data_IF_322070147641
#
_entry.id   IF_322070147641
#
_cell.length_a   1.000
_cell.length_b   1.000
_cell.length_c   1.000
_cell.angle_alpha   90.00
_cell.angle_beta   90.00
_cell.angle_gamma   90.00
#
_symmetry.space_group_name_H-M   'P 1'
#
loop_
_entity.id
_entity.type
_entity.pdbx_description
1 polymer ?
#
# COMPACT_ATOMS: atom_id res chain seq x y z
N UNK A 1 -17.19 37.43 2.84
CA UNK A 1 -16.47 35.77 3.17
C UNK A 1 -14.81 35.54 4.03
N UNK A 2 -13.99 35.77 5.11
CA UNK A 2 -12.78 36.38 5.29
C UNK A 2 -12.02 35.30 4.47
N UNK A 3 -11.11 35.83 4.50
CA UNK A 3 -9.94 35.32 3.23
C UNK A 3 -9.21 33.80 3.84
N UNK A 4 -9.41 33.78 5.45
CA UNK A 4 -8.61 32.13 5.82
C UNK A 4 -9.43 31.13 5.55
N UNK A 5 -11.14 31.47 5.63
CA UNK A 5 -11.76 30.34 5.44
C UNK A 5 -12.17 29.78 3.82
N UNK A 6 -11.69 30.56 2.68
CA UNK A 6 -11.32 30.49 1.38
C UNK A 6 -10.06 29.44 1.23
N UNK A 7 -9.02 30.10 2.28
CA UNK A 7 -8.16 29.01 1.88
C UNK A 7 -7.84 27.60 2.63
N UNK A 8 -8.82 27.72 3.26
CA UNK A 8 -9.20 26.49 4.17
C UNK A 8 -10.11 25.40 3.11
N UNK A 9 -10.98 25.81 2.48
CA UNK A 9 -11.84 24.99 1.37
C UNK A 9 -11.45 24.96 0.13
N UNK A 10 -10.39 25.52 -0.15
CA UNK A 10 -9.35 25.55 -1.00
C UNK A 10 -8.20 24.17 -0.58
N UNK A 11 -7.68 24.18 0.31
CA UNK A 11 -6.84 23.14 0.74
C UNK A 11 -7.58 21.76 1.30
N UNK A 12 -8.58 22.22 1.28
CA UNK A 12 -9.77 21.25 1.13
C UNK A 12 -9.90 19.88 -0.14
N UNK A 13 -9.98 20.92 -1.15
CA UNK A 13 -10.06 19.95 -2.37
C UNK A 13 -9.06 18.95 -2.50
N UNK A 14 -9.68 17.93 -3.73
CA UNK A 14 -8.33 17.45 -4.67
C UNK A 14 -7.42 17.66 -5.00
N UNK A 15 -6.02 17.57 -4.85
CA UNK A 15 -4.90 17.90 -6.03
C UNK A 15 -5.47 18.18 -7.47
N UNK A 16 -6.27 17.27 -8.06
CA UNK A 16 -6.84 17.56 -9.07
C UNK A 16 -7.66 18.51 -9.54
N UNK A 17 -8.37 18.71 -8.13
CA UNK A 17 -9.81 19.93 -8.37
C UNK A 17 -9.00 21.46 -8.58
N UNK A 18 -7.53 21.50 -7.68
CA UNK A 18 -7.16 22.58 -7.88
C UNK A 18 -6.25 22.92 -8.98
N UNK A 19 -5.94 21.49 -9.14
CA UNK A 19 -5.33 21.87 -10.79
C UNK A 19 -5.65 22.17 -12.53
N UNK A 20 -7.10 21.23 -12.03
CA UNK A 20 -8.04 21.93 -13.12
C UNK A 20 -8.82 23.48 -12.96
N UNK A 21 -8.94 23.84 -11.90
CA UNK A 21 -9.04 25.16 -11.40
C UNK A 21 -7.80 26.48 -11.63
N UNK A 22 -7.03 26.16 -11.04
CA UNK A 22 -5.88 27.41 -11.30
C UNK A 22 -5.05 26.70 -12.53
N UNK A 23 -4.85 25.47 -13.20
CA UNK A 23 -4.08 25.58 -13.87
C UNK A 23 -5.15 26.17 -15.03
N UNK A 24 -6.45 25.77 -15.16
CA UNK A 24 -7.46 26.12 -16.34
C UNK A 24 -7.25 28.00 -16.28
N UNK A 25 -7.78 28.57 -15.25
CA UNK A 25 -7.76 29.87 -15.45
C UNK A 25 -5.99 30.15 -15.70
N UNK A 26 -4.90 29.65 -15.51
CA UNK A 26 -3.70 30.21 -16.10
C UNK A 26 -3.28 29.84 -17.00
N UNK A 27 -4.02 28.62 -17.71
CA UNK A 27 -3.87 28.84 -19.43
C UNK A 27 -4.69 29.62 -19.96
N UNK A 28 -5.76 30.06 -19.81
CA UNK A 28 -6.78 30.76 -20.67
C UNK A 28 -6.08 32.34 -20.38
N UNK A 29 -5.39 32.85 -19.36
CA UNK A 29 -4.49 33.92 -19.28
C UNK A 29 -3.36 34.29 -20.20
N UNK A 30 -2.73 32.81 -20.24
CA UNK A 30 -1.26 32.60 -21.32
C UNK A 30 -1.89 32.63 -22.79
N UNK A 31 -3.21 31.91 -22.90
CA UNK A 31 -3.78 31.84 -24.12
C UNK A 31 -3.88 33.70 -24.76
N UNK A 32 -4.92 33.76 -23.73
CA UNK A 32 -5.35 35.58 -24.42
C UNK A 32 -3.93 36.91 -24.14
N UNK A 33 -2.74 36.48 -23.83
CA UNK A 33 -1.46 36.78 -23.67
C UNK A 33 -1.07 36.77 -25.00
N UNK A 34 -0.02 35.01 -25.52
CA UNK A 34 -0.04 34.90 -26.17
C UNK A 34 -0.66 35.14 -28.18
N UNK A 35 -1.96 35.09 -27.53
CA UNK A 35 -3.13 35.38 -28.67
C UNK A 35 -2.97 36.83 -29.15
N UNK A 36 -2.83 37.93 -27.95
CA UNK A 36 -2.74 39.26 -28.56
C UNK A 36 -1.43 39.46 -29.20
N UNK A 37 -0.16 38.83 -28.34
CA UNK A 37 0.90 39.22 -29.46
C UNK A 37 1.47 38.78 -30.53
N UNK A 38 0.63 37.42 -31.11
CA UNK A 38 0.51 36.88 -32.29
C UNK A 38 -0.11 37.95 -32.75
N UNK A 39 -1.50 37.88 -33.09
CA UNK A 39 -2.38 39.61 -33.11
C UNK A 39 -1.43 40.32 -33.92
N UNK A 40 -0.65 41.71 -32.79
CA UNK A 40 0.21 42.62 -33.27
C UNK A 40 1.40 42.37 -34.37
N UNK A 41 1.93 40.69 -34.23
CA UNK A 41 2.94 41.01 -34.95
C UNK A 41 2.53 40.42 -36.22
N UNK A 42 1.12 39.45 -36.68
CA UNK A 42 0.84 39.77 -38.09
C UNK A 42 0.46 41.20 -38.36
N UNK A 43 -0.22 41.75 -37.45
CA UNK A 43 -1.10 43.05 -38.04
C UNK A 43 0.42 44.75 -38.67
N UNK A 44 1.37 44.31 -38.17
CA UNK A 44 2.72 45.16 -38.32
C UNK A 44 3.00 44.13 -39.38
N UNK A 45 3.17 43.02 -39.36
CA UNK A 45 4.07 42.40 -40.75
C UNK A 45 3.20 42.44 -42.21
N UNK A 46 1.69 42.37 -41.92
CA UNK A 46 1.24 42.36 -43.12
C UNK A 46 0.40 43.69 -44.07
N UNK A 47 0.80 44.64 -42.62
CA UNK A 47 0.52 46.24 -43.01
C UNK A 47 1.97 46.96 -43.42
N UNK A 48 3.07 46.69 -43.12
CA UNK A 48 3.98 47.18 -43.74
C UNK A 48 4.41 46.31 -44.67
N UNK A 49 4.56 44.94 -45.36
CA UNK A 49 4.35 44.54 -46.51
C UNK A 49 3.39 44.55 -47.27
N UNK A 50 2.27 44.76 -47.29
CA UNK A 50 1.21 45.35 -48.52
C UNK A 50 1.05 47.21 -48.47
N UNK A 51 1.83 48.09 -47.70
CA UNK A 51 1.90 48.90 -47.58
C UNK A 51 3.45 49.22 -49.02
N UNK A 52 4.21 48.54 -48.40
CA UNK A 52 5.75 48.64 -49.69
C UNK A 52 5.59 47.96 -51.11
N UNK A 53 4.00 47.15 -51.07
CA UNK A 53 3.47 46.78 -52.36
C UNK A 53 3.12 47.51 -53.03
N UNK A 54 2.08 48.83 -52.44
CA UNK A 54 1.03 49.75 -52.96
C UNK A 54 1.95 50.75 -52.92
N UNK A 55 3.17 51.25 -52.04
CA UNK A 55 4.49 51.96 -52.60
C UNK A 55 4.85 52.40 -53.73
N UNK A 56 5.22 50.80 -53.96
CA UNK A 56 6.23 50.67 -55.44
C UNK A 56 5.50 50.77 -56.33
N UNK A 57 4.18 50.40 -56.34
CA UNK A 57 2.89 50.44 -57.36
C UNK A 57 2.51 51.80 -58.24
N UNK A 58 2.31 53.06 -56.41
CA UNK A 58 2.15 54.11 -56.93
C UNK A 58 3.44 54.89 -57.25
N UNK A 59 4.47 54.55 -56.25
CA UNK A 59 5.94 55.31 -57.20
C UNK A 59 6.07 55.16 -58.62
N UNK A 60 6.01 53.41 -59.37
CA UNK A 60 6.02 53.18 -60.89
C UNK A 60 5.17 54.14 -61.54
N UNK A 61 3.99 54.60 -61.21
CA UNK A 61 2.63 55.48 -61.90
C UNK A 61 2.78 57.11 -61.45
N UNK A 62 3.39 57.27 -60.26
CA UNK A 62 3.48 59.02 -60.05
C UNK A 62 4.87 59.38 -60.27
N UNK A 63 5.70 58.43 -60.18
CA UNK A 63 7.07 59.28 -60.25
C UNK A 63 7.52 59.87 -61.39
N UNK A 64 7.60 59.06 -62.54
CA UNK A 64 7.38 59.79 -64.17
C UNK A 64 6.93 61.04 -64.55
N UNK A 65 5.55 61.12 -63.53
CA UNK A 65 4.97 62.14 -64.19
C UNK A 65 5.37 63.56 -63.26
N UNK A 66 6.27 63.36 -62.04
CA UNK A 66 7.20 64.07 -61.30
C UNK A 66 8.40 65.11 -61.66
N UNK A 67 7.94 66.33 -62.03
CA UNK A 67 9.10 67.21 -62.68
C UNK A 67 10.26 67.08 -61.59
N UNK A 68 11.24 67.77 -61.95
CA UNK A 68 12.20 68.30 -61.00
C UNK A 68 11.95 69.13 -59.81
N UNK A 69 11.45 68.81 -58.68
CA UNK A 69 10.78 69.47 -57.94
C UNK A 69 11.39 70.66 -56.98
N UNK A 70 12.77 70.32 -57.50
CA UNK A 70 14.06 71.83 -56.66
C UNK A 70 13.95 73.27 -56.79
N UNK A 71 12.93 73.38 -57.82
CA UNK A 71 13.45 74.48 -58.31
C UNK A 71 11.61 75.61 -58.16
N UNK A 72 10.45 75.09 -58.16
CA UNK A 72 8.99 75.52 -58.44
C UNK A 72 8.46 75.50 -56.61
N UNK A 73 7.75 76.75 -57.05
CA UNK A 73 7.07 76.69 -55.74
C UNK A 73 5.33 76.59 -56.07
N UNK A 74 4.66 75.56 -57.54
CA UNK A 74 3.80 75.37 -57.44
C UNK A 74 4.50 74.36 -58.27
N UNK A 75 3.19 73.24 -58.92
CA UNK A 75 3.13 72.45 -59.60
C UNK A 75 2.53 72.80 -61.18
N UNK A 76 2.92 72.61 -62.43
CA UNK A 76 2.57 72.82 -63.19
C UNK A 76 1.52 72.83 -64.11
N UNK A 77 0.72 73.42 -64.41
CA UNK A 77 -0.62 72.97 -64.57
C UNK A 77 -1.00 71.62 -65.64
N UNK A 78 0.09 71.65 -66.44
CA UNK A 78 0.26 70.39 -67.35
C UNK A 78 0.51 68.47 -66.37
N UNK A 79 1.49 68.75 -65.34
CA UNK A 79 1.73 68.07 -64.59
C UNK A 79 0.20 67.85 -63.61
N UNK A 80 -0.38 68.80 -63.05
CA UNK A 80 -1.51 68.56 -62.24
C UNK A 80 -2.50 67.96 -62.65
N UNK A 81 -2.90 68.41 -64.58
CA UNK A 81 -3.76 67.97 -65.50
C UNK A 81 -3.63 66.44 -65.70
N UNK A 82 -1.85 65.89 -65.82
CA UNK A 82 -1.68 64.16 -65.69
C UNK A 82 -1.77 63.40 -64.33
N UNK A 83 -1.84 64.22 -63.23
CA UNK A 83 -2.40 63.90 -62.01
C UNK A 83 -3.49 63.71 -62.18
N UNK A 84 -4.40 64.27 -62.27
CA UNK A 84 -5.46 64.38 -61.94
C UNK A 84 -6.70 63.13 -62.85
N UNK A 85 -5.66 63.17 -64.18
CA UNK A 85 -6.29 62.09 -65.38
C UNK A 85 -5.96 60.20 -64.84
N UNK A 86 -4.98 60.46 -64.18
CA UNK A 86 -4.54 59.37 -63.77
C UNK A 86 -4.54 58.82 -62.20
N UNK A 87 -5.43 59.58 -61.91
CA UNK A 87 -5.96 59.22 -60.32
C UNK A 87 -7.61 59.67 -60.62
N UNK A 88 -7.99 60.19 -61.40
CA UNK A 88 -9.72 60.14 -61.39
C UNK A 88 -10.16 59.11 -62.35
N UNK A 89 -8.87 58.62 -63.79
CA UNK A 89 -10.02 57.88 -65.00
C UNK A 89 -8.47 56.47 -64.98
N UNK A 90 -7.68 56.70 -64.56
CA UNK A 90 -6.55 55.43 -64.35
C UNK A 90 -6.90 53.97 -63.10
N UNK A 91 -6.04 53.14 -63.29
CA UNK A 91 -6.10 51.95 -62.54
C UNK A 91 -6.18 52.56 -61.41
N UNK A 92 -5.11 53.67 -60.91
CA UNK A 92 -4.86 53.63 -59.33
C UNK A 92 -6.08 54.63 -58.92
N UNK A 93 -6.68 55.40 -59.41
CA UNK A 93 -8.22 55.76 -59.28
C UNK A 93 -9.65 55.10 -58.68
N UNK A 94 -9.42 53.88 -58.77
CA UNK A 94 -10.00 53.11 -58.42
C UNK A 94 -9.73 52.11 -57.46
N UNK A 95 -8.30 53.00 -56.95
CA UNK A 95 -7.98 51.96 -55.05
C UNK A 95 -7.34 52.69 -54.31
N UNK A 96 -7.18 54.23 -54.88
CA UNK A 96 -7.24 55.27 -53.62
C UNK A 96 -8.51 56.31 -53.88
N UNK A 97 -8.84 56.30 -52.52
CA UNK A 97 -9.77 57.00 -51.94
C UNK A 97 -9.14 58.50 -52.15
N UNK A 98 -8.27 58.84 -51.84
CA UNK A 98 -7.22 60.44 -51.33
C UNK A 98 -5.82 60.17 -51.91
N UNK A 99 -5.62 61.12 -52.21
CA UNK A 99 -3.47 60.94 -52.91
C UNK A 99 -3.48 62.64 -52.93
N UNK A 100 -2.13 62.51 -51.95
CA UNK A 100 -1.84 64.06 -51.48
C UNK A 100 0.00 63.94 -51.49
N UNK A 101 -0.05 65.21 -52.45
CA UNK A 101 1.75 65.24 -52.03
C UNK A 101 2.28 66.04 -51.55
N UNK A 102 3.12 66.26 -50.64
CA UNK A 102 3.37 67.15 -49.19
C UNK A 102 4.87 67.95 -49.83
N UNK A 103 5.12 69.22 -49.61
CA UNK A 103 6.50 69.65 -49.40
C UNK A 103 6.82 69.56 -47.91
N UNK A 104 8.43 69.65 -47.74
CA UNK A 104 9.00 69.56 -46.66
C UNK A 104 9.02 70.87 -45.77
N UNK A 105 7.83 71.99 -46.20
CA UNK A 105 7.60 72.89 -45.43
C UNK A 105 6.33 72.52 -44.78
N UNK A 106 5.77 71.44 -45.50
CA UNK A 106 3.89 71.35 -45.13
C UNK A 106 3.11 72.09 -45.50
N UNK A 107 3.84 72.23 -46.65
CA UNK A 107 2.63 72.68 -47.50
C UNK A 107 1.65 71.88 -48.39
N UNK A 108 0.85 71.26 -49.02
CA UNK A 108 0.19 70.28 -50.14
C UNK A 108 -0.05 70.75 -51.49
N UNK A 109 0.87 70.13 -52.05
CA UNK A 109 1.62 70.70 -53.29
C UNK A 109 0.44 70.12 -54.79
N UNK A 110 -0.44 68.88 -54.21
CA UNK A 110 -1.39 67.94 -54.96
C UNK A 110 -2.56 67.58 -53.98
N UNK A 111 -3.61 68.12 -54.27
CA UNK A 111 -4.40 67.11 -53.73
C UNK A 111 -5.55 66.74 -54.43
N UNK A 112 -6.06 65.11 -54.56
CA UNK A 112 -7.47 65.14 -55.35
C UNK A 112 -8.45 66.20 -54.78
N UNK A 113 -8.68 65.98 -54.21
CA UNK A 113 -9.35 67.55 -52.68
C UNK A 113 -9.17 68.39 -52.99
N UNK A 114 -9.43 69.13 -54.31
CA UNK A 114 -9.47 71.00 -54.67
C UNK A 114 -8.72 71.53 -53.47
N UNK A 115 -9.96 71.19 -52.49
CA UNK A 115 -10.00 71.59 -50.95
C UNK A 115 -8.96 72.24 -50.21
N UNK A 116 -8.29 70.99 -50.43
CA UNK A 116 -6.48 71.09 -49.69
C UNK A 116 -5.81 71.43 -50.10
N UNK A 117 -5.66 71.88 -51.54
CA UNK A 117 -4.43 72.25 -52.44
C UNK A 117 -3.79 73.62 -51.91
N UNK A 118 -2.61 73.61 -51.49
CA UNK A 118 -2.41 74.94 -51.02
C UNK A 118 -2.35 75.31 -49.81
N UNK A 119 -3.27 74.34 -48.48
CA UNK A 119 -2.71 74.68 -47.39
C UNK A 119 -1.91 73.96 -46.76
N UNK A 120 -1.41 74.70 -45.91
CA UNK A 120 -0.44 74.72 -44.36
C UNK A 120 -1.07 74.12 -43.55
N UNK A 121 0.10 72.73 -43.04
CA UNK A 121 -0.46 72.22 -41.91
C UNK A 121 1.03 71.84 -41.16
N UNK A 122 0.52 71.46 -39.51
CA UNK A 122 2.24 71.15 -38.92
C UNK A 122 2.38 69.38 -39.79
N UNK A 123 3.50 69.41 -39.48
CA UNK A 123 3.97 67.67 -39.86
C UNK A 123 3.94 67.07 -38.99
N UNK A 124 2.98 65.99 -39.25
CA UNK A 124 2.72 64.53 -37.74
C UNK A 124 3.96 64.19 -38.10
N UNK A 125 4.37 63.28 -37.09
CA UNK A 125 5.35 62.56 -36.60
C UNK A 125 5.45 61.60 -38.05
N UNK A 126 4.86 61.11 -38.72
CA UNK A 126 4.18 59.91 -39.87
C UNK A 126 4.96 60.71 -41.36
N UNK A 127 4.84 61.74 -41.29
CA UNK A 127 5.30 62.67 -42.27
C UNK A 127 7.05 62.67 -42.15
N UNK A 128 6.98 63.49 -40.90
CA UNK A 128 8.14 64.09 -40.48
C UNK A 128 9.55 62.72 -40.78
N UNK A 129 8.91 61.27 -40.43
CA UNK A 129 9.34 59.99 -40.44
C UNK A 129 9.71 59.97 -42.02
N UNK A 130 9.08 59.64 -42.76
CA UNK A 130 8.47 59.96 -44.19
C UNK A 130 9.69 60.98 -45.33
N UNK A 131 9.76 62.08 -44.45
CA UNK A 131 10.62 63.41 -45.21
C UNK A 131 12.23 62.62 -44.73
N UNK A 132 12.37 61.56 -43.75
CA UNK A 132 13.63 61.40 -43.47
C UNK A 132 13.46 59.87 -44.31
N UNK A 133 13.27 59.83 -45.24
CA UNK A 133 13.23 58.60 -45.90
C UNK A 133 12.72 57.14 -45.62
N UNK A 134 12.09 57.37 -44.75
CA UNK A 134 11.58 56.07 -44.75
C UNK A 134 9.81 56.01 -45.07
N UNK A 135 9.42 54.84 -45.55
CA UNK A 135 7.78 54.88 -45.23
C UNK A 135 7.54 54.57 -44.19
N UNK A 136 6.16 54.98 -44.62
CA UNK A 136 5.28 54.43 -43.25
C UNK A 136 4.15 54.38 -43.45
N UNK A 137 3.30 53.29 -42.96
CA UNK A 137 2.22 52.80 -43.12
C UNK A 137 1.22 52.72 -41.86
N UNK A 138 0.04 52.90 -42.28
CA UNK A 138 -1.40 53.22 -41.08
C UNK A 138 -2.58 51.93 -41.18
N UNK A 139 -3.13 51.28 -40.65
CA UNK A 139 -4.08 50.92 -41.17
C UNK A 139 -5.14 50.89 -40.05
N UNK A 140 -6.07 51.78 -40.59
CA UNK A 140 -7.75 52.78 -39.39
C UNK A 140 -6.76 53.33 -38.25
N UNK A 141 -6.01 53.94 -38.51
CA UNK A 141 -5.56 54.79 -37.43
C UNK A 141 -5.40 56.69 -38.27
N UNK A 142 -6.42 57.00 -38.13
CA UNK A 142 -7.04 58.78 -38.83
C UNK A 142 -6.93 59.69 -37.33
N UNK A 143 -5.87 59.56 -36.89
CA UNK A 143 -6.06 60.72 -35.84
C UNK A 143 -5.67 61.97 -35.79
N UNK A 144 -5.04 62.42 -37.16
CA UNK A 144 -4.77 64.06 -37.92
C UNK A 144 -5.84 64.68 -38.40
N UNK A 145 -5.89 65.81 -37.97
CA UNK A 145 -6.74 66.88 -38.35
C UNK A 145 -6.96 67.21 -39.58
N UNK A 146 -6.21 66.54 -40.35
CA UNK A 146 -6.56 66.79 -42.43
C UNK A 146 -6.80 65.15 -42.65
N UNK A 147 -7.38 64.66 -41.94
CA UNK A 147 -8.44 62.96 -42.03
C UNK A 147 -9.60 63.07 -42.06
N UNK A 148 -10.52 64.26 -41.68
CA UNK A 148 -11.72 64.37 -41.27
C UNK A 148 -12.59 63.92 -42.42
N UNK A 149 -12.57 63.67 -43.61
CA UNK A 149 -12.79 63.43 -45.00
C UNK A 149 -12.95 61.75 -45.05
N UNK A 150 -11.80 61.71 -44.70
CA UNK A 150 -11.30 60.18 -44.52
C UNK A 150 -12.26 59.01 -43.48
N UNK A 151 -11.95 59.75 -42.42
CA UNK A 151 -12.61 59.29 -41.14
C UNK A 151 -14.54 58.93 -41.30
N UNK A 152 -15.07 60.56 -42.22
CA UNK A 152 -15.95 60.40 -42.28
C UNK A 152 -16.84 59.28 -43.06
N UNK A 153 -15.88 58.45 -43.90
CA UNK A 153 -15.90 57.70 -44.75
C UNK A 153 -16.57 56.06 -44.37
N UNK A 154 -16.09 56.00 -42.87
CA UNK A 154 -16.15 54.70 -42.55
C UNK A 154 -15.76 53.52 -43.45
N UNK A 155 -14.82 53.28 -43.73
CA UNK A 155 -14.31 51.90 -44.85
C UNK A 155 -12.95 52.05 -44.03
N UNK A 156 -12.74 50.93 -44.13
CA UNK A 156 -11.31 50.15 -43.81
C UNK A 156 -9.84 50.94 -44.63
N UNK A 157 -9.58 52.34 -44.22
CA UNK A 157 -8.52 52.46 -45.01
C UNK A 157 -6.52 52.66 -44.70
N UNK A 158 -6.17 51.82 -45.42
CA UNK A 158 -4.69 51.71 -45.32
C UNK A 158 -4.38 53.14 -45.98
N UNK A 159 -3.43 53.61 -44.54
CA UNK A 159 -3.01 55.37 -44.66
C UNK A 159 -1.24 55.03 -45.04
N UNK A 160 -0.82 55.22 -46.24
CA UNK A 160 0.35 55.26 -46.46
C UNK A 160 1.49 56.65 -46.78
N UNK A 161 2.46 56.84 -46.64
CA UNK A 161 2.97 57.93 -46.70
C UNK A 161 4.08 57.46 -46.99
N UNK A 162 4.25 57.38 -49.10
CA UNK A 162 5.56 57.33 -49.65
C UNK A 162 6.99 58.28 -49.72
N UNK A 163 8.29 58.77 -49.41
CA UNK A 163 9.23 59.45 -49.29
C UNK A 163 9.30 59.27 -51.41
N UNK A 164 8.96 60.37 -52.19
CA UNK A 164 9.43 60.68 -53.28
C UNK A 164 10.98 60.85 -53.68
N UNK A 165 11.74 60.26 -54.26
CA UNK A 165 12.98 60.35 -54.41
C UNK A 165 13.71 60.95 -55.78
N UNK A 166 14.71 61.86 -55.67
CA UNK A 166 15.21 62.11 -56.80
C UNK A 166 15.94 61.16 -57.45
N UNK A 167 15.93 61.17 -58.48
CA UNK A 167 16.71 60.05 -59.51
C UNK A 167 18.34 59.91 -59.27
N UNK A 168 18.97 61.18 -59.38
CA UNK A 168 20.55 61.23 -58.99
C UNK A 168 20.79 61.15 -57.91
N UNK A 169 20.73 61.94 -57.01
CA UNK A 169 20.49 62.57 -55.91
C UNK A 169 20.58 61.89 -54.13
N UNK A 170 18.95 61.10 -54.39
CA UNK A 170 18.68 59.98 -53.59
C UNK A 170 17.83 60.98 -52.71
N UNK A 171 18.15 61.96 -52.55
CA UNK A 171 17.35 63.28 -51.53
C UNK A 171 15.64 62.91 -51.71
N UNK A 172 14.87 62.89 -50.88
CA UNK A 172 13.35 63.06 -50.32
C UNK A 172 13.13 64.53 -50.94
N UNK A 173 12.90 64.56 -52.16
CA UNK A 173 11.61 66.03 -52.60
C UNK A 173 10.60 66.11 -52.30
N UNK A 174 9.60 65.19 -51.96
CA UNK A 174 8.31 65.18 -51.71
C UNK A 174 7.86 64.04 -50.72
N UNK A 175 6.75 64.42 -49.83
CA UNK A 175 6.15 63.09 -49.90
C UNK A 175 4.56 62.43 -50.26
N UNK A 176 4.43 61.73 -51.27
CA UNK A 176 3.23 61.20 -51.12
C UNK A 176 2.57 60.48 -50.29
N UNK A 177 1.10 61.11 -50.21
CA UNK A 177 0.42 60.74 -48.89
C UNK A 177 -1.25 59.94 -49.61
N UNK A 178 -1.27 58.70 -49.35
CA UNK A 178 -2.40 58.28 -50.16
C UNK A 178 -3.60 57.11 -49.44
N UNK A 179 -4.85 56.73 -49.49
CA UNK A 179 -5.49 56.48 -48.71
C UNK A 179 -5.63 55.60 -49.09
N UNK A 180 -5.73 53.86 -49.57
CA UNK A 180 -6.01 52.73 -50.15
C UNK A 180 -7.23 52.39 -49.87
N UNK A 181 -8.32 51.80 -49.77
CA UNK A 181 -9.64 51.26 -49.46
C UNK A 181 -9.33 49.57 -49.46
N UNK A 182 -9.23 49.33 -48.32
CA UNK A 182 -8.33 48.45 -48.15
C UNK A 182 -9.42 47.02 -47.46
N UNK A 183 -10.44 46.73 -48.34
CA UNK A 183 -11.19 46.00 -47.64
C UNK A 183 -10.94 44.24 -48.02
N UNK A 184 -9.98 44.05 -48.87
CA UNK A 184 -9.34 42.68 -49.25
C UNK A 184 -8.42 42.42 -48.05
N UNK A 185 -7.76 43.51 -47.95
CA UNK A 185 -6.65 43.84 -46.71
C UNK A 185 -7.52 43.12 -45.35
N UNK A 186 -8.39 44.30 -45.08
CA UNK A 186 -8.90 43.58 -44.12
C UNK A 186 -9.69 42.43 -43.51
N UNK A 187 -10.24 41.63 -44.70
CA UNK A 187 -10.72 40.37 -44.54
C UNK A 187 -9.66 39.31 -44.48
N UNK A 188 -8.35 39.31 -45.39
CA UNK A 188 -7.16 38.62 -45.01
C UNK A 188 -6.89 38.86 -43.46
N UNK A 189 -6.25 40.05 -42.97
CA UNK A 189 -6.30 40.21 -41.56
C UNK A 189 -7.11 39.53 -40.69
N UNK A 190 -8.30 40.14 -40.70
CA UNK A 190 -9.38 38.80 -39.83
C UNK A 190 -9.27 37.71 -40.07
N UNK A 191 -9.06 37.20 -41.14
CA UNK A 191 -8.92 35.52 -41.25
C UNK A 191 -7.36 34.47 -40.81
N UNK A 192 -5.96 36.00 -40.81
CA UNK A 192 -5.25 35.50 -39.99
C UNK A 192 -4.98 35.54 -38.63
N UNK A 193 -5.89 36.63 -38.22
CA UNK A 193 -6.04 36.70 -36.89
C UNK A 193 -7.25 35.77 -36.13
N UNK A 194 -8.19 35.07 -37.12
CA UNK A 194 -8.85 34.01 -36.73
C UNK A 194 -8.06 32.94 -36.65
N UNK A 195 -7.10 32.82 -37.76
CA UNK A 195 -6.63 31.23 -37.56
C UNK A 195 -5.31 31.03 -36.42
N UNK A 196 -4.92 32.29 -36.38
CA UNK A 196 -3.94 32.34 -35.44
C UNK A 196 -4.67 32.15 -34.31
N UNK A 197 -5.53 32.50 -33.94
CA UNK A 197 -6.48 32.63 -32.18
C UNK A 197 -6.47 31.14 -31.92
N UNK A 198 -7.69 30.45 -33.26
CA UNK A 198 -7.79 29.07 -33.39
C UNK A 198 -6.83 28.35 -33.07
N UNK A 199 -5.37 28.58 -33.55
CA UNK A 199 -4.71 27.59 -33.90
C UNK A 199 -4.03 27.46 -31.89
N UNK A 200 -3.55 29.03 -31.58
CA UNK A 200 -3.32 29.32 -30.05
C UNK A 200 -4.01 28.47 -29.31
N UNK A 201 -5.83 28.55 -29.88
CA UNK A 201 -6.55 27.87 -28.43
C UNK A 201 -6.57 26.10 -28.70
N UNK A 202 -6.45 25.92 -29.77
CA UNK A 202 -6.11 24.16 -29.79
C UNK A 202 -4.79 24.02 -29.24
N UNK A 203 -4.07 24.85 -29.52
CA UNK A 203 -2.40 23.79 -28.72
C UNK A 203 -2.43 24.35 -27.14
N UNK A 204 -3.15 25.06 -27.08
CA UNK A 204 -3.29 25.29 -25.59
C UNK A 204 -4.57 24.39 -24.48
N UNK A 205 -5.52 24.31 -25.59
CA UNK A 205 -6.43 23.07 -25.16
C UNK A 205 -5.80 21.60 -24.89
N UNK A 206 -4.87 21.32 -26.30
CA UNK A 206 -4.66 19.98 -26.36
C UNK A 206 -2.95 19.43 -24.71
N UNK A 207 -2.54 20.95 -25.09
CA UNK A 207 -1.29 20.59 -23.96
C UNK A 207 -2.47 20.72 -22.36
N UNK A 208 -3.30 21.22 -22.24
CA UNK A 208 -3.91 21.62 -20.86
C UNK A 208 -4.70 19.82 -20.79
N UNK A 209 -5.36 19.35 -21.57
CA UNK A 209 -5.56 17.90 -21.68
C UNK A 209 -4.78 17.36 -21.42
N UNK A 210 -3.31 16.66 -21.90
CA UNK A 210 -2.35 16.07 -21.76
C UNK A 210 -2.16 15.79 -20.23
N UNK A 211 -1.70 17.32 -19.98
CA UNK A 211 -1.05 17.66 -18.54
C UNK A 211 -2.30 17.32 -17.50
N UNK A 212 -3.36 17.89 -17.45
CA UNK A 212 -4.86 17.60 -16.61
C UNK A 212 -4.67 15.72 -16.89
N UNK A 213 -4.67 15.16 -17.84
CA UNK A 213 -4.92 13.56 -17.81
C UNK A 213 -3.53 13.03 -16.87
N UNK A 214 -2.39 13.53 -17.00
CA UNK A 214 -0.92 13.03 -16.37
C UNK A 214 -1.32 13.63 -14.71
N UNK A 215 -1.64 14.40 -14.27
CA UNK A 215 -2.15 14.88 -12.87
C UNK A 215 -3.21 13.73 -12.14
N UNK A 216 -4.23 13.45 -13.40
CA UNK A 216 -5.32 13.02 -12.90
C UNK A 216 -4.99 11.27 -12.84
N UNK A 217 -4.32 10.98 -13.31
CA UNK A 217 -3.61 10.17 -13.30
C UNK A 217 -2.70 9.35 -12.49
N UNK A 218 -1.86 9.95 -11.82
CA UNK A 218 -0.84 10.49 -10.64
C UNK A 218 -1.25 10.43 -9.53
N UNK A 219 -2.88 11.29 -9.32
CA UNK A 219 -3.09 11.66 -8.36
C UNK A 219 -4.43 10.09 -7.88
N UNK A 220 -4.54 9.38 -8.87
CA UNK A 220 -5.30 8.03 -8.48
C UNK A 220 -4.06 7.40 -8.22
N UNK A 221 -3.21 6.87 -9.03
CA UNK A 221 -2.00 5.88 -8.10
C UNK A 221 -1.44 6.59 -6.69
N UNK A 222 -1.61 7.72 -6.26
CA UNK A 222 -1.04 8.14 -5.17
C UNK A 222 -1.98 7.59 -4.44
N UNK A 223 -3.34 8.04 -4.44
CA UNK A 223 -4.37 7.37 -3.62
C UNK A 223 -4.61 5.80 -3.36
N UNK A 224 -4.37 5.10 -4.72
CA UNK A 224 -4.34 3.79 -4.20
C UNK A 224 -3.45 3.39 -3.82
N UNK A 225 -1.97 3.72 -3.92
CA UNK A 225 -0.68 3.48 -2.89
C UNK A 225 -0.85 3.89 -1.54
N UNK A 226 -1.34 4.76 -0.94
CA UNK A 226 -1.69 5.67 0.05
C UNK A 226 -2.67 4.25 1.18
N UNK A 227 -3.86 4.36 0.34
CA UNK A 227 -4.44 3.01 0.21
C UNK A 227 -3.69 1.79 0.66
N UNK A 228 -3.19 1.03 -0.32
CA UNK A 228 -2.24 -0.62 0.32
C UNK A 228 -1.49 0.05 1.12
N UNK A 229 -0.57 1.24 1.53
CA UNK A 229 0.11 1.24 2.48
C UNK A 229 -0.20 1.07 3.63
N UNK A 230 -1.82 2.01 4.19
CA UNK A 230 -2.38 1.78 5.02
C UNK A 230 -2.99 0.25 5.69
N UNK A 231 -2.99 -0.57 4.31
CA UNK A 231 -3.30 -1.48 4.97
C UNK A 231 -2.20 -2.34 5.25
N UNK A 232 -1.17 -2.86 4.80
CA UNK A 232 -0.19 -3.50 5.19
C UNK A 232 -0.28 -2.53 6.81
N UNK A 233 -0.02 -1.16 7.11
CA UNK A 233 0.45 -1.07 8.29
C UNK A 233 -0.77 -2.19 8.87
N UNK A 234 -2.34 -1.79 9.10
CA UNK A 234 -3.42 -1.74 9.99
C UNK A 234 -2.93 -4.07 9.95
N UNK A 235 -2.79 -4.50 8.60
CA UNK A 235 -2.05 -5.96 8.51
C UNK A 235 -0.89 -6.75 9.85
N UNK A 236 -0.30 -5.57 9.67
CA UNK A 236 1.05 -5.67 10.30
C UNK A 236 0.75 -5.03 12.12
N UNK A 237 0.17 -4.74 12.29
CA UNK A 237 -0.24 -3.84 14.06
C UNK A 237 -1.03 -5.19 14.01
N UNK A 238 -2.09 -5.82 13.33
CA UNK A 238 -2.60 -7.05 13.92
C UNK A 238 -1.71 -8.11 14.13
N UNK A 239 -0.47 -8.27 13.45
CA UNK A 239 0.17 -9.72 13.18
C UNK A 239 1.31 -9.41 14.95
N UNK A 240 1.42 -7.83 15.11
CA UNK A 240 2.47 -7.98 16.03
C UNK A 240 1.81 -8.07 17.49
N UNK A 241 0.32 -7.60 16.96
CA UNK A 241 -0.52 -7.65 18.58
C UNK A 241 -0.78 -9.33 19.31
N UNK A 242 -1.00 -10.24 17.39
CA UNK A 242 -1.32 -11.66 17.76
C UNK A 242 0.06 -12.11 18.12
N UNK A 243 1.26 -11.81 18.04
CA UNK A 243 2.85 -12.25 18.41
C UNK A 243 2.43 -11.82 19.67
N UNK A 244 2.42 -10.80 20.03
CA UNK A 244 2.45 -10.17 21.78
C UNK A 244 1.66 -11.62 22.55
N UNK A 245 0.75 -11.60 21.83
CA UNK A 245 -0.83 -12.56 22.98
C UNK A 245 -0.07 -14.06 23.24
N UNK A 246 0.38 -15.01 22.05
CA UNK A 246 1.36 -15.86 21.54
C UNK A 246 2.13 -16.48 22.68
N UNK A 247 3.42 -15.15 22.88
CA UNK A 247 4.38 -14.79 23.13
C UNK A 247 3.65 -14.82 25.04
N UNK A 248 2.63 -14.31 25.00
CA UNK A 248 2.62 -13.59 26.37
C UNK A 248 1.70 -15.54 26.95
N UNK A 249 1.43 -16.09 26.41
CA UNK A 249 0.61 -17.59 26.39
C UNK A 249 1.57 -18.71 26.17
N UNK A 250 2.76 -18.38 25.52
CA UNK A 250 4.09 -19.20 25.73
C UNK A 250 4.35 -19.22 26.93
N UNK A 251 4.93 -18.28 27.82
CA UNK A 251 5.08 -17.65 28.71
C UNK A 251 4.49 -17.90 29.71
N UNK A 252 3.19 -17.56 30.22
CA UNK A 252 1.82 -18.94 31.04
C UNK A 252 2.19 -19.51 31.30
N UNK A 253 2.53 -20.78 29.87
CA UNK A 253 2.50 -21.93 29.83
C UNK A 253 3.46 -22.75 30.23
N UNK A 254 4.95 -21.70 30.06
CA UNK A 254 6.38 -22.25 30.50
C UNK A 254 6.17 -22.20 31.93
N UNK A 255 5.50 -21.15 32.72
CA UNK A 255 5.90 -20.62 34.09
C UNK A 255 4.68 -21.70 34.74
N UNK A 256 3.72 -22.53 34.65
CA UNK A 256 2.60 -23.61 34.70
C UNK A 256 3.60 -24.92 35.06
N UNK A 257 4.10 -25.12 33.47
CA UNK A 257 4.56 -26.24 34.05
C UNK A 257 5.99 -26.54 34.74
N UNK A 258 6.95 -24.83 34.71
CA UNK A 258 7.63 -25.27 35.96
C UNK A 258 7.19 -25.11 37.59
N UNK A 259 5.55 -24.61 37.64
CA UNK A 259 5.40 -24.45 38.98
C UNK A 259 4.89 -25.91 39.30
N UNK A 260 4.18 -27.05 38.68
CA UNK A 260 3.97 -28.10 38.82
C UNK A 260 4.90 -29.04 39.12
N UNK A 261 6.08 -28.77 38.29
CA UNK A 261 7.25 -29.51 37.97
C UNK A 261 7.99 -29.36 39.43
N UNK A 262 7.90 -28.21 40.05
CA UNK A 262 8.35 -27.87 41.37
C UNK A 262 7.65 -28.49 42.78
N UNK A 263 6.19 -28.59 42.23
CA UNK A 263 4.95 -29.21 43.25
C UNK A 263 5.40 -30.49 43.36
N UNK A 264 5.59 -31.23 41.88
CA UNK A 264 5.85 -32.51 42.07
C UNK A 264 7.00 -33.04 42.93
N UNK A 265 8.58 -32.02 42.78
CA UNK A 265 9.44 -32.49 43.10
C UNK A 265 9.39 -32.49 44.63
N UNK A 266 8.54 -31.72 44.89
CA UNK A 266 8.51 -31.36 46.67
C UNK A 266 7.78 -32.33 47.27
N UNK A 267 6.99 -33.03 46.55
CA UNK A 267 5.86 -34.21 46.85
C UNK A 267 6.46 -34.99 47.22
N UNK A 268 7.58 -35.35 46.16
CA UNK A 268 8.58 -36.35 45.82
C UNK A 268 9.59 -36.69 47.22
N UNK A 269 10.31 -34.79 47.36
CA UNK A 269 10.88 -35.06 48.66
C UNK A 269 10.27 -35.25 50.38
N UNK A 270 8.98 -35.04 49.92
CA UNK A 270 8.44 -35.35 51.44
C UNK A 270 7.89 -36.99 51.68
N UNK A 271 7.66 -37.34 50.37
CA UNK A 271 7.08 -38.56 50.55
C UNK A 271 9.12 -39.44 50.89
N UNK A 272 9.79 -39.02 50.52
CA UNK A 272 10.97 -39.87 50.81
C UNK A 272 11.48 -39.47 52.29
N UNK A 273 11.03 -38.26 52.30
CA UNK A 273 11.57 -37.82 54.05
C UNK A 273 11.02 -38.81 54.96
N UNK A 274 9.61 -38.13 54.97
CA UNK A 274 8.49 -39.21 55.76
C UNK A 274 8.34 -40.34 56.04
N UNK A 275 8.51 -41.29 54.71
CA UNK A 275 8.39 -42.71 55.18
C UNK A 275 10.01 -43.42 55.51
N UNK A 276 10.97 -43.42 53.91
CA UNK A 276 11.77 -44.17 54.03
C UNK A 276 13.57 -43.51 54.84
N UNK A 277 13.44 -42.36 55.00
CA UNK A 277 14.53 -41.24 55.49
C UNK A 277 14.18 -41.85 57.65
N UNK A 278 12.80 -41.28 57.68
CA UNK A 278 12.25 -42.00 59.27
C UNK A 278 12.59 -43.50 59.45
N UNK A 279 12.47 -44.67 58.57
CA UNK A 279 12.33 -45.98 58.92
C UNK A 279 14.10 -46.22 58.83
N UNK A 280 15.15 -45.67 57.97
CA UNK A 280 16.32 -45.73 58.00
C UNK A 280 17.30 -44.69 59.25
N UNK A 281 16.54 -43.76 60.16
CA UNK A 281 16.81 -43.25 60.78
C UNK A 281 16.79 -43.59 62.27
N UNK A 282 15.49 -44.60 62.35
CA UNK A 282 15.02 -45.08 63.54
C UNK A 282 15.77 -46.44 63.72
N UNK A 283 16.07 -47.53 62.15
CA UNK A 283 17.33 -48.20 61.92
C UNK A 283 18.38 -48.11 62.69
N UNK A 284 19.15 -46.73 62.58
CA UNK A 284 20.44 -46.15 62.89
C UNK A 284 20.37 -45.73 64.11
N UNK A 285 19.29 -45.44 65.44
CA UNK A 285 18.78 -45.16 66.46
C UNK A 285 18.77 -46.24 67.35
N UNK A 286 18.73 -47.85 66.07
CA UNK A 286 18.31 -48.90 67.39
C UNK A 286 19.95 -49.51 66.89
N UNK A 287 20.58 -49.44 65.72
CA UNK A 287 22.03 -50.32 65.71
C UNK A 287 23.07 -48.83 67.16
N UNK A 288 22.66 -48.16 67.71
CA UNK A 288 23.68 -47.68 68.79
C UNK A 288 22.94 -48.03 69.79
N UNK A 289 22.21 -48.68 69.89
CA UNK A 289 21.78 -49.57 71.67
C UNK A 289 22.98 -50.48 71.91
N UNK A 290 22.76 -49.85 73.25
CA UNK A 290 24.11 -51.29 74.45
C UNK A 290 23.79 -52.92 74.19
N UNK A 291 22.34 -52.72 73.87
CA UNK A 291 21.96 -54.05 73.87
C UNK A 291 22.66 -55.22 72.71
N UNK A 292 23.32 -54.02 71.49
CA UNK A 292 23.91 -54.78 70.69
C UNK A 292 25.52 -55.60 71.11
N UNK A 293 26.11 -54.30 71.80
CA UNK A 293 27.53 -54.18 72.00
C UNK A 293 27.87 -54.56 73.97
N UNK A 294 26.96 -55.03 74.44
CA UNK A 294 27.06 -55.66 75.79
C UNK A 294 26.96 -57.40 75.91
N UNK A 295 28.23 -57.70 76.10
CA UNK A 295 28.65 -58.92 76.23
C UNK A 295 27.52 -59.45 77.21
N UNK A 296 26.78 -59.12 78.48
CA UNK A 296 26.39 -59.54 78.65
C UNK A 296 24.18 -59.53 78.20
N UNK A 297 23.83 -59.33 77.30
CA UNK A 297 22.43 -59.38 76.93
C UNK A 297 22.73 -60.64 76.45
N UNK A 298 21.37 -61.64 76.74
CA UNK A 298 20.75 -62.46 76.02
C UNK A 298 21.14 -62.69 74.79
N UNK A 299 21.29 -63.73 74.05
CA UNK A 299 21.50 -63.95 72.54
C UNK A 299 20.03 -63.96 72.19
N UNK A 300 19.05 -63.76 72.43
CA UNK A 300 17.62 -63.62 72.01
C UNK A 300 17.13 -62.56 72.00
N UNK A 301 17.81 -61.77 72.53
CA UNK A 301 17.48 -59.82 73.26
C UNK A 301 17.93 -59.31 71.87
N UNK A 302 19.35 -59.88 71.42
CA UNK A 302 20.74 -59.18 70.33
C UNK A 302 19.56 -60.02 69.19
N UNK A 303 19.35 -60.99 68.88
CA UNK A 303 18.61 -61.52 67.61
C UNK A 303 17.30 -60.44 67.68
N UNK A 304 16.75 -60.64 68.57
CA UNK A 304 15.68 -59.56 68.09
C UNK A 304 15.62 -58.37 67.63
N UNK A 305 16.63 -57.29 68.61
CA UNK A 305 17.02 -56.24 67.88
C UNK A 305 17.69 -56.17 66.69
N UNK A 306 18.38 -56.86 66.26
CA UNK A 306 19.24 -57.54 64.82
C UNK A 306 18.11 -57.78 64.09
N UNK A 307 16.71 -58.19 63.92
CA UNK A 307 15.78 -58.53 63.33
C UNK A 307 14.89 -57.59 63.09
N UNK A 308 14.68 -56.38 64.48
CA UNK A 308 13.74 -55.67 64.32
C UNK A 308 14.14 -53.76 63.45
N UNK A 309 15.73 -54.26 63.68
CA UNK A 309 16.60 -53.39 62.17
C UNK A 309 16.43 -53.64 60.99
N UNK A 310 16.82 -55.02 60.94
CA UNK A 310 16.74 -56.01 59.62
C UNK A 310 15.12 -55.33 58.88
N UNK A 311 14.12 -55.60 59.79
CA UNK A 311 12.90 -55.17 59.34
C UNK A 311 12.41 -54.03 59.31
N UNK A 312 13.19 -52.66 59.51
CA UNK A 312 13.05 -51.53 59.43
C UNK A 312 13.62 -51.06 57.86
N UNK A 313 14.49 -51.64 57.73
CA UNK A 313 15.85 -51.63 56.57
C UNK A 313 15.22 -52.21 55.24
N UNK A 314 14.62 -53.11 55.41
CA UNK A 314 13.38 -54.01 54.53
C UNK A 314 12.48 -52.98 54.04
N UNK A 315 11.96 -52.18 55.03
CA UNK A 315 10.66 -52.16 55.17
C UNK A 315 11.21 -50.39 53.85
N UNK A 316 11.90 -49.76 54.37
CA UNK A 316 12.43 -48.66 53.84
C UNK A 316 12.97 -48.99 52.48
N UNK A 317 13.39 -49.40 51.87
CA UNK A 317 13.58 -50.71 50.80
C UNK A 317 12.79 -50.69 49.82
N UNK A 318 11.68 -51.35 49.84
CA UNK A 318 10.46 -51.71 49.89
C UNK A 318 10.09 -50.31 49.61
N UNK A 319 9.74 -49.52 50.68
CA UNK A 319 9.01 -47.91 49.77
C UNK A 319 9.74 -46.84 48.84
N UNK A 320 11.23 -46.99 49.17
CA UNK A 320 11.59 -46.68 47.89
C UNK A 320 11.67 -47.01 47.07
N UNK A 321 11.46 -48.04 46.83
CA UNK A 321 11.52 -49.58 45.31
C UNK A 321 9.83 -49.23 44.55
N UNK A 322 8.83 -48.60 45.58
CA UNK A 322 7.88 -48.40 45.29
C UNK A 322 7.63 -46.98 44.68
N UNK A 323 7.64 -46.11 45.25
CA UNK A 323 8.07 -44.63 44.72
C UNK A 323 9.32 -44.42 43.68
N UNK A 324 10.09 -45.18 43.58
CA UNK A 324 11.09 -45.20 42.18
C UNK A 324 9.97 -46.02 41.24
N UNK A 325 9.42 -46.86 41.08
CA UNK A 325 8.73 -47.88 40.37
C UNK A 325 7.32 -46.81 39.99
N UNK A 326 7.33 -45.55 40.88
CA UNK A 326 6.20 -44.94 40.63
C UNK A 326 6.65 -43.65 39.63
N UNK A 327 7.62 -43.53 39.86
CA UNK A 327 8.14 -42.26 38.43
C UNK A 327 9.12 -43.12 37.29
N UNK A 328 9.69 -43.87 37.32
CA UNK A 328 10.42 -44.68 35.72
C UNK A 328 10.16 -46.35 35.58
N UNK A 329 10.01 -46.44 34.41
CA UNK A 329 9.84 -47.87 34.21
C UNK A 329 10.88 -47.83 32.99
N UNK A 330 12.32 -47.76 33.07
CA UNK A 330 13.60 -47.93 32.25
C UNK A 330 13.15 -49.45 31.27
N UNK A 331 12.52 -50.37 31.88
CA UNK A 331 12.77 -51.39 31.38
C UNK A 331 11.42 -51.47 30.29
N UNK A 332 10.80 -50.82 30.49
CA UNK A 332 9.86 -50.51 29.32
C UNK A 332 9.79 -49.97 28.41
N UNK A 333 10.75 -49.24 28.19
CA UNK A 333 10.91 -48.06 27.03
C UNK A 333 11.78 -48.77 26.02
N UNK A 334 12.50 -49.76 26.33
CA UNK A 334 13.44 -50.74 25.22
C UNK A 334 12.43 -52.26 24.72
N UNK A 335 11.44 -52.61 25.87
CA UNK A 335 10.36 -53.50 25.53
C UNK A 335 9.68 -53.47 24.30
N UNK A 336 9.47 -54.31 23.86
CA UNK A 336 8.35 -54.16 22.61
C UNK A 336 6.68 -54.42 23.35
N UNK A 337 5.60 -54.39 23.09
CA UNK A 337 4.26 -54.28 23.22
C UNK A 337 3.91 -55.31 23.55
N UNK A 338 4.19 -56.50 23.16
CA UNK A 338 3.89 -58.28 23.41
C UNK A 338 4.33 -58.21 24.78
N UNK A 339 6.02 -57.74 24.95
CA UNK A 339 6.57 -57.96 26.36
C UNK A 339 6.78 -56.75 27.34
N UNK A 340 5.87 -55.82 27.14
CA UNK A 340 4.99 -54.95 28.07
C UNK A 340 3.98 -55.56 28.72
N UNK A 341 2.96 -56.25 27.70
CA UNK A 341 1.96 -56.65 28.41
C UNK A 341 2.20 -58.26 29.13
N UNK A 342 2.17 -58.57 28.77
CA UNK A 342 3.24 -60.23 29.47
C UNK A 342 4.20 -60.01 30.64
N UNK A 343 4.50 -58.74 30.33
CA UNK A 343 5.39 -58.43 31.83
C UNK A 343 4.54 -57.82 32.84
N UNK A 344 3.25 -57.08 32.37
CA UNK A 344 2.09 -56.50 33.27
C UNK A 344 1.57 -57.86 33.82
N UNK A 345 1.20 -58.95 33.01
CA UNK A 345 0.04 -59.91 33.10
C UNK A 345 1.30 -60.97 34.74
N UNK A 346 2.56 -61.08 33.72
CA UNK A 346 3.22 -61.79 34.69
C UNK A 346 2.97 -61.70 36.20
N UNK A 347 3.89 -60.51 36.14
CA UNK A 347 3.75 -59.43 37.68
C UNK A 347 2.99 -59.49 38.39
N UNK A 348 1.55 -59.41 37.98
CA UNK A 348 0.25 -59.64 38.64
C UNK A 348 0.19 -61.17 39.20
N UNK A 349 0.13 -62.25 38.01
CA UNK A 349 0.08 -63.27 38.83
C UNK A 349 0.83 -63.85 39.74
N UNK A 350 2.36 -63.62 39.48
CA UNK A 350 3.27 -64.10 40.61
C UNK A 350 2.99 -63.01 42.08
N UNK A 351 2.56 -61.87 41.91
CA UNK A 351 2.03 -61.00 43.18
C UNK A 351 1.07 -61.68 43.88
N UNK A 352 -0.38 -61.74 42.90
CA UNK A 352 -1.59 -62.52 43.86
C UNK A 352 -1.87 -63.59 43.46
N UNK A 353 -1.61 -64.71 42.79
CA UNK A 353 -2.15 -66.19 42.34
C UNK A 353 -2.94 -66.33 41.43
N UNK A 354 -3.74 -65.07 40.92
CA UNK A 354 -4.60 -64.78 40.02
C UNK A 354 -3.99 -65.02 38.58
N UNK A 355 -4.63 -65.88 37.85
CA UNK A 355 -4.45 -66.46 36.32
C UNK A 355 -5.29 -65.44 35.24
N UNK A 356 -4.59 -64.99 34.89
CA UNK A 356 -4.93 -63.96 33.46
C UNK A 356 -5.05 -64.54 32.29
N UNK A 357 -6.18 -64.34 31.70
CA UNK A 357 -5.85 -64.88 30.02
C UNK A 357 -5.58 -63.60 29.43
N UNK A 358 -4.44 -64.11 28.57
CA UNK A 358 -3.81 -62.89 28.06
C UNK A 358 -3.80 -63.28 26.18
N UNK A 359 -4.39 -62.44 25.58
CA UNK A 359 -4.34 -62.60 23.99
C UNK A 359 -4.21 -61.61 23.31
N UNK A 360 -3.16 -61.40 22.76
CA UNK A 360 -2.02 -60.68 21.77
C UNK A 360 -1.97 -60.92 20.47
N UNK A 361 -2.98 -59.79 19.87
CA UNK A 361 -2.71 -59.35 18.28
C UNK A 361 -1.36 -59.26 17.66
N UNK A 362 -0.84 -59.11 16.55
CA UNK A 362 0.21 -58.55 15.54
C UNK A 362 0.61 -57.58 15.92
N UNK A 363 1.51 -56.48 16.61
CA UNK A 363 1.89 -55.68 17.00
C UNK A 363 2.57 -54.80 16.65
N UNK A 364 2.52 -53.41 16.32
CA UNK A 364 3.49 -52.43 15.87
C UNK A 364 4.43 -52.28 16.26
N UNK A 365 5.39 -52.52 15.62
CA UNK A 365 7.28 -52.36 15.73
C UNK A 365 7.71 -51.09 16.42
N UNK A 366 6.74 -50.13 16.54
CA UNK A 366 7.53 -48.82 17.02
C UNK A 366 6.25 -48.45 17.92
N UNK A 367 6.82 -47.81 19.45
CA UNK A 367 5.79 -47.02 20.12
C UNK A 367 6.63 -46.29 20.89
N UNK A 368 6.15 -44.68 20.69
CA UNK A 368 6.65 -43.88 22.19
C UNK A 368 7.14 -44.26 23.45
N UNK A 369 7.96 -43.96 24.14
CA UNK A 369 8.28 -44.49 25.25
C UNK A 369 6.67 -44.23 26.82
N UNK A 370 6.27 -43.29 26.12
CA UNK A 370 4.93 -42.77 27.06
C UNK A 370 3.91 -43.20 26.65
N UNK A 371 3.84 -44.00 25.46
CA UNK A 371 2.86 -44.40 24.78
C UNK A 371 2.58 -46.47 25.92
N UNK A 372 3.66 -46.94 25.90
CA UNK A 372 4.06 -48.32 26.17
C UNK A 372 4.52 -48.08 27.76
N UNK A 373 4.75 -46.76 28.29
CA UNK A 373 4.24 -46.71 29.84
C UNK A 373 2.94 -46.58 30.36
N UNK A 374 2.13 -45.79 29.47
CA UNK A 374 0.50 -45.67 29.75
C UNK A 374 -0.08 -46.84 29.77
N UNK A 375 0.42 -47.74 28.36
CA UNK A 375 -0.32 -49.00 28.16
C UNK A 375 0.24 -49.98 29.44
N UNK A 376 1.33 -49.68 29.75
CA UNK A 376 2.17 -50.92 30.87
C UNK A 376 1.14 -50.52 32.26
N UNK A 377 0.84 -49.00 32.64
CA UNK A 377 0.10 -48.96 33.28
C UNK A 377 -1.10 -49.10 33.41
N UNK A 378 -2.04 -48.65 32.43
CA UNK A 378 -3.12 -49.56 32.49
C UNK A 378 -3.51 -50.91 32.88
N UNK A 379 -2.59 -51.52 32.12
CA UNK A 379 -2.82 -53.09 32.76
C UNK A 379 -2.78 -53.52 33.98
N UNK A 380 -1.76 -52.79 34.52
CA UNK A 380 -1.34 -53.06 35.50
C UNK A 380 -2.61 -52.29 36.85
N UNK A 381 -2.96 -51.34 36.50
CA UNK A 381 -4.09 -50.87 37.54
C UNK A 381 -5.36 -51.51 36.80
N UNK A 382 -5.76 -51.63 35.59
CA UNK A 382 -6.64 -52.70 35.49
C UNK A 382 -7.04 -53.95 35.91
N UNK A 383 -6.09 -54.84 36.27
CA UNK A 383 -5.75 -56.39 37.19
C UNK A 383 -5.87 -56.05 38.56
N UNK A 384 -5.17 -55.06 38.65
CA UNK A 384 -5.06 -54.68 40.09
C UNK A 384 -6.59 -54.24 40.66
N UNK A 385 -6.90 -53.51 40.16
CA UNK A 385 -8.83 -53.29 40.57
C UNK A 385 -9.58 -54.19 40.42
N UNK A 386 -9.43 -55.20 39.33
CA UNK A 386 -10.13 -56.31 39.28
C UNK A 386 -9.50 -57.12 40.05
N UNK A 387 -8.93 -57.60 40.93
CA UNK A 387 -8.28 -58.51 41.72
C UNK A 387 -8.90 -57.79 43.54
N UNK A 388 -8.50 -56.26 43.33
CA UNK A 388 -9.03 -55.65 44.63
C UNK A 388 -10.53 -55.38 44.72
N UNK A 389 -10.87 -55.44 44.08
CA UNK A 389 -12.64 -54.81 44.01
C UNK A 389 -13.48 -56.24 43.03
N UNK A 390 -13.06 -56.83 41.86
CA UNK A 390 -13.53 -58.00 41.38
C UNK A 390 -13.44 -59.87 42.16
N UNK A 391 -12.47 -59.59 43.06
CA UNK A 391 -11.84 -60.98 43.57
C UNK A 391 -10.77 -61.84 42.84
N UNK A 392 -10.49 -61.27 41.57
CA UNK A 392 -9.92 -61.64 40.65
C UNK A 392 -10.20 -62.85 39.69
N UNK A 393 -11.68 -62.64 39.63
CA UNK A 393 -12.39 -63.79 38.97
C UNK A 393 -12.04 -63.59 37.21
N UNK A 394 -11.86 -64.90 36.87
CA UNK A 394 -11.62 -64.94 35.21
C UNK A 394 -11.12 -63.40 34.28
N UNK A 395 -10.09 -63.23 35.06
CA UNK A 395 -9.28 -61.54 34.48
C UNK A 395 -8.89 -62.00 33.38
N UNK A 396 -8.92 -61.28 32.33
CA UNK A 396 -8.48 -61.19 30.90
C UNK A 396 -8.07 -59.90 30.41
N UNK A 397 -6.67 -60.18 29.82
CA UNK A 397 -6.41 -58.54 28.72
C UNK A 397 -6.21 -59.50 27.33
N UNK A 398 -6.67 -58.58 26.49
CA UNK A 398 -6.92 -58.28 24.99
C UNK A 398 -6.44 -57.29 24.47
N UNK A 399 -5.18 -57.51 23.31
CA UNK A 399 -4.64 -56.46 22.53
C UNK A 399 -5.25 -56.65 21.28
N UNK A 400 -6.01 -55.97 20.28
CA UNK A 400 -6.52 -55.86 19.50
C UNK A 400 -5.57 -54.37 18.45
N UNK A 401 -5.46 -54.73 17.22
CA UNK A 401 -5.28 -53.87 16.30
C UNK A 401 -7.12 -53.80 15.44
N UNK A 402 -7.06 -52.29 15.51
CA UNK A 402 -8.42 -51.43 14.91
C UNK A 402 -7.78 -50.80 13.80
N UNK A 403 -7.30 -50.99 12.23
CA UNK A 403 -6.86 -50.18 11.60
C UNK A 403 -5.74 -49.76 12.39
N UNK A 404 -5.32 -48.15 12.05
CA UNK A 404 -3.88 -48.02 12.65
C UNK A 404 -4.21 -47.56 14.45
N UNK A 405 -5.59 -47.62 14.50
CA UNK A 405 -5.18 -47.72 16.04
C UNK A 405 -5.34 -49.58 17.08
N UNK A 406 -4.27 -49.23 18.30
CA UNK A 406 -4.10 -50.04 19.52
C UNK A 406 -5.55 -49.93 20.13
N UNK A 407 -5.63 -51.16 20.70
CA UNK A 407 -7.03 -51.22 21.71
C UNK A 407 -6.44 -52.55 22.91
N UNK A 408 -6.59 -51.69 24.01
CA UNK A 408 -6.28 -52.81 25.00
C UNK A 408 -7.43 -52.53 26.02
N UNK A 409 -7.74 -54.37 26.09
CA UNK A 409 -9.15 -54.31 27.03
C UNK A 409 -8.42 -55.32 28.10
N UNK A 410 -9.07 -55.08 29.47
CA UNK A 410 -8.62 -55.26 31.02
C UNK A 410 -10.02 -55.34 31.38
N UNK A 411 -10.71 -57.14 31.33
CA UNK A 411 -12.12 -57.12 31.84
C UNK A 411 -11.70 -58.60 33.30
N UNK A 412 -12.82 -58.39 34.32
CA UNK A 412 -12.57 -59.61 34.90
C UNK A 412 -14.57 -59.81 35.38
N UNK A 413 -14.88 -60.71 35.68
CA UNK A 413 -15.67 -61.81 36.06
C UNK A 413 -16.05 -61.43 37.15
N UNK A 414 -15.90 -60.40 38.21
CA UNK A 414 -16.23 -59.77 39.59
C UNK A 414 -18.04 -59.23 39.86
N UNK A 415 -18.58 -58.98 40.70
CA UNK A 415 -19.83 -58.27 40.79
C UNK A 415 -19.78 -57.30 40.21
N UNK A 416 -18.76 -56.49 39.52
CA UNK A 416 -19.10 -55.60 39.08
C UNK A 416 -19.01 -54.47 40.14
N UNK A 417 -19.30 -52.14 39.48
CA UNK A 417 -19.93 -51.50 40.56
C UNK A 417 -20.57 -51.21 39.49
N UNK A 418 -21.23 -49.87 40.26
CA UNK A 418 -22.31 -48.64 39.35
C UNK A 418 -21.05 -47.03 39.02
N UNK A 419 -20.89 -47.42 37.60
CA UNK A 419 -20.06 -46.38 37.37
C UNK A 419 -20.38 -45.17 37.84
N UNK A 420 -21.69 -44.72 38.23
CA UNK A 420 -21.87 -43.32 38.59
C UNK A 420 -21.68 -43.11 40.17
N UNK A 421 -21.85 -44.11 40.85
CA UNK A 421 -21.41 -44.06 42.66
C UNK A 421 -20.11 -44.05 42.50
N UNK A 422 -18.59 -43.91 41.62
CA UNK A 422 -17.54 -43.69 41.83
C UNK A 422 -17.29 -42.61 41.86
N UNK A 423 -17.04 -41.61 42.85
CA UNK A 423 -16.85 -40.35 43.04
C UNK A 423 -15.22 -40.00 42.73
N UNK A 424 -15.07 -38.94 42.20
CA UNK A 424 -14.01 -38.25 42.10
C UNK A 424 -12.23 -39.02 42.10
N UNK A 425 -12.76 -39.51 43.77
CA UNK A 425 -12.16 -39.70 44.32
C UNK A 425 -11.18 -41.09 44.53
N UNK A 426 -11.28 -42.14 43.30
CA UNK A 426 -11.04 -43.20 43.11
C UNK A 426 -9.60 -42.69 42.02
N UNK A 427 -8.87 -42.16 42.64
CA UNK A 427 -7.16 -41.61 42.12
C UNK A 427 -6.47 -42.24 40.87
N UNK A 428 -6.88 -43.67 40.53
CA UNK A 428 -6.06 -44.84 39.85
C UNK A 428 -6.91 -44.75 38.47
N UNK A 429 -8.17 -44.62 38.13
CA UNK A 429 -8.91 -44.39 37.09
C UNK A 429 -9.16 -43.21 36.55
N UNK A 430 -9.30 -42.29 37.16
CA UNK A 430 -9.18 -41.22 36.87
C UNK A 430 -7.72 -40.73 35.83
N UNK A 431 -6.97 -40.36 36.93
CA UNK A 431 -5.25 -40.38 36.49
C UNK A 431 -5.39 -41.19 34.99
N UNK A 432 -5.59 -42.51 35.18
CA UNK A 432 -5.54 -42.72 33.83
C UNK A 432 -6.30 -42.48 32.54
N UNK A 433 -7.34 -42.04 32.76
CA UNK A 433 -8.23 -41.46 31.84
C UNK A 433 -7.59 -40.18 31.20
N UNK A 434 -7.22 -38.96 32.07
CA UNK A 434 -6.61 -37.98 31.93
C UNK A 434 -5.12 -38.48 30.83
N UNK A 435 -4.57 -39.40 31.48
CA UNK A 435 -3.30 -39.64 31.02
C UNK A 435 -3.72 -40.83 29.54
N UNK A 436 -4.06 -41.33 29.18
CA UNK A 436 -4.81 -41.51 27.75
C UNK A 436 -5.65 -40.72 27.24
N UNK A 437 -6.17 -39.99 27.52
CA UNK A 437 -6.85 -38.44 26.40
C UNK A 437 -5.67 -37.85 26.40
N UNK A 438 -5.18 -37.23 27.19
CA UNK A 438 -3.64 -36.53 26.95
C UNK A 438 -2.55 -36.87 25.85
N UNK A 439 -2.66 -38.42 25.91
CA UNK A 439 -1.95 -39.02 24.66
C UNK A 439 -2.85 -39.21 23.43
N UNK A 440 -3.77 -38.41 22.80
CA UNK A 440 -4.70 -38.34 21.68
C UNK A 440 -5.42 -39.77 21.83
N UNK A 441 -5.41 -40.38 22.91
CA UNK A 441 -6.30 -41.53 23.12
C UNK A 441 -7.64 -41.51 23.69
N UNK A 442 -8.71 -42.69 23.67
CA UNK A 442 -10.01 -43.04 24.33
C UNK A 442 -9.93 -43.70 25.60
N UNK A 443 -10.08 -43.51 26.55
CA UNK A 443 -10.89 -44.47 27.78
C UNK A 443 -12.37 -44.83 27.93
N UNK A 444 -12.34 -46.10 28.01
CA UNK A 444 -13.93 -46.79 28.23
C UNK A 444 -13.96 -48.01 29.34
N UNK A 445 -15.31 -47.12 29.92
CA UNK A 445 -15.43 -48.28 31.30
C UNK A 445 -16.70 -48.68 31.15
N UNK A 446 -17.03 -49.85 31.23
CA UNK A 446 -17.80 -50.57 31.25
C UNK A 446 -18.17 -51.04 32.55
N UNK A 447 -18.98 -51.54 33.46
CA UNK A 447 -19.43 -52.29 34.62
C UNK A 447 -20.88 -52.47 34.79
N UNK A 448 -20.66 -53.80 35.30
CA UNK A 448 -22.22 -54.53 35.47
C UNK A 448 -22.07 -55.75 36.36
N UNK A 449 -23.61 -56.45 36.51
CA UNK A 449 -23.53 -57.26 37.70
C UNK A 449 -22.56 -58.80 37.28
N UNK A 450 -22.18 -58.66 36.18
CA UNK A 450 -21.41 -60.18 35.27
C UNK A 450 -19.86 -59.60 34.91
N UNK A 451 -19.64 -58.51 35.69
CA UNK A 451 -17.78 -57.82 35.58
C UNK A 451 -17.55 -56.43 35.34
N UNK A 452 -16.24 -55.92 34.70
CA UNK A 452 -16.30 -54.84 34.73
C UNK A 452 -14.93 -55.46 33.34
N UNK A 453 -15.12 -54.45 32.62
CA UNK A 453 -14.60 -54.25 31.64
C UNK A 453 -14.01 -52.90 31.56
N UNK A 454 -12.84 -52.28 31.22
CA UNK A 454 -11.59 -51.35 30.81
C UNK A 454 -11.49 -51.12 30.04
N UNK A 455 -11.09 -50.31 28.99
CA UNK A 455 -10.90 -50.40 27.76
C UNK A 455 -10.14 -48.98 26.97
N UNK A 456 -8.75 -49.12 26.34
CA UNK A 456 -7.98 -47.77 25.86
C UNK A 456 -8.14 -48.03 24.11
N UNK A 457 -7.82 -46.86 23.60
CA UNK A 457 -7.28 -46.78 22.43
C UNK A 457 -6.28 -45.87 22.11
N UNK A 458 -5.26 -46.23 21.19
CA UNK A 458 -4.40 -45.07 20.91
C UNK A 458 -3.67 -45.29 19.45
N UNK A 459 -4.18 -44.19 18.51
CA UNK A 459 -3.15 -44.02 17.07
C UNK A 459 -1.92 -44.39 17.07
N UNK A 460 -1.62 -45.26 15.68
CA UNK A 460 -0.07 -45.17 16.06
C UNK A 460 0.15 -43.83 15.01
N UNK A 461 -0.53 -43.73 14.09
CA UNK A 461 0.14 -42.21 13.95
C UNK A 461 1.01 -40.86 14.79
N UNK A 462 -0.55 -40.77 16.21
CA UNK A 462 0.50 -39.83 16.90
C UNK A 462 1.37 -39.92 18.18
N UNK A 463 1.54 -41.42 18.20
CA UNK A 463 2.30 -42.23 18.96
C UNK A 463 3.63 -42.20 18.59
N UNK A 464 3.81 -42.02 17.08
CA UNK A 464 5.01 -42.56 16.44
C UNK A 464 5.92 -41.14 16.45
N UNK A 465 5.09 -39.47 16.63
CA UNK A 465 6.10 -38.45 16.65
C UNK A 465 6.23 -38.09 18.40
N UNK A 466 6.71 -38.17 19.14
CA UNK A 466 7.45 -37.48 20.75
C UNK A 466 8.77 -38.47 20.36
#
# INVERSE_FOLDING_TARGET
>A
MRPRELIRRWNSQSLTKQFLLTGGVVSLVAMAFVGAFVSSLIEDAVTRNSAASTALYVDSVIAPLLPDMLAGQELDDTVSRALDETLGQGALGNRLMSFRLWRADGTVLYSNDKSMQGKRFELSDDLRTAFSGKMVAQFDRLEDPEDQAERASDKPLLEIYNPVLQPWSGQVVAVSEFYEVANDFQRSLNQARLHSWMAVAAFTLAFFIVLSAIVLRGSRTIEEQRRALRRRIDDLSALLSQNQALRARVQRASQRAAALNESHLRRIGADLHDGPAQLVAFASLRLDSNMLVDPATPATLREREIAAIKASLDEAMHEIRTICNGLVLPQIEAASLPEILERGVRAHEQRTGSRVDLSIAEAPEHLSPSAKICIYRFVQEGLNNGYRHGGGIEQRVVHRMEGDRISIEVSDGGSGFNPDDVGPTSLGLAGLRERIESLGGTFHLQSSAQGTIVSMSLSNEEITQT
#
